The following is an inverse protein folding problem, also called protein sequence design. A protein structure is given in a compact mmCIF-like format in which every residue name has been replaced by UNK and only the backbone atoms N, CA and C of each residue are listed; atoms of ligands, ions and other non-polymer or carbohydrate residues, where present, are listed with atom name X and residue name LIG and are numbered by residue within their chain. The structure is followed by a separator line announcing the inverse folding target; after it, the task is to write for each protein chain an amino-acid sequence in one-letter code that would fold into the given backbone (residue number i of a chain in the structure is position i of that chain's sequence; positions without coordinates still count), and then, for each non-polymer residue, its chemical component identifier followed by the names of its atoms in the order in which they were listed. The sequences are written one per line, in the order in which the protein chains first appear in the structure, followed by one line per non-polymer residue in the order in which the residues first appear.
data_IF_232206132125
#
_entry.id   IF_232206132125
#
_cell.length_a   1.000
_cell.length_b   1.000
_cell.length_c   1.000
_cell.angle_alpha   90.00
_cell.angle_beta   90.00
_cell.angle_gamma   90.00
#
_symmetry.space_group_name_H-M   'P 1'
#
loop_
_entity.id
_entity.type
_entity.pdbx_description
1 polymer ?
#
# COMPACT_ATOMS: atom_id res chain seq x y z
N UNK A 1 10.97 29.41 23.08
CA UNK A 1 10.58 29.36 24.63
C UNK A 1 11.92 30.05 25.21
N UNK A 2 12.79 29.54 25.95
CA UNK A 2 13.94 30.35 26.69
C UNK A 2 14.33 32.00 25.93
N UNK A 3 14.12 32.01 24.88
CA UNK A 3 14.38 33.49 24.39
C UNK A 3 12.83 33.94 24.06
N UNK A 4 11.75 33.67 24.04
CA UNK A 4 10.28 33.81 23.16
C UNK A 4 9.55 33.16 24.40
N UNK A 5 9.18 33.70 25.76
CA UNK A 5 8.69 33.48 26.79
C UNK A 5 7.09 32.56 26.58
N UNK A 6 6.78 33.63 25.83
CA UNK A 6 5.07 33.03 25.21
C UNK A 6 4.49 32.42 24.45
N UNK A 7 5.63 31.62 23.83
CA UNK A 7 5.28 31.00 22.55
C UNK A 7 4.96 29.52 22.96
N UNK A 8 3.94 29.19 22.98
CA UNK A 8 3.85 27.71 23.38
C UNK A 8 3.78 26.59 21.59
N UNK A 9 4.55 25.79 22.10
CA UNK A 9 4.67 25.16 20.80
C UNK A 9 4.56 23.56 21.04
N UNK A 10 3.40 23.31 19.79
CA UNK A 10 2.82 22.12 19.61
C UNK A 10 3.70 21.16 18.69
N UNK A 11 4.05 19.81 19.16
CA UNK A 11 4.55 18.73 18.82
C UNK A 11 4.33 18.21 18.31
N UNK A 12 3.92 16.98 17.13
CA UNK A 12 3.19 15.89 16.94
C UNK A 12 4.03 14.86 16.44
N UNK A 13 4.30 13.60 16.90
CA UNK A 13 4.75 12.78 16.42
C UNK A 13 4.09 12.09 15.28
N UNK A 14 4.62 11.70 14.52
CA UNK A 14 4.24 11.13 13.17
C UNK A 14 5.23 9.54 12.71
N UNK A 15 4.25 8.60 13.00
CA UNK A 15 4.49 7.62 12.21
C UNK A 15 4.37 7.04 10.74
N UNK A 16 5.56 6.64 10.39
CA UNK A 16 5.71 6.46 8.45
C UNK A 16 5.84 5.34 8.74
N UNK A 17 5.32 4.63 7.86
CA UNK A 17 5.17 2.77 7.59
C UNK A 17 5.34 3.07 5.62
N UNK A 18 6.15 2.18 5.58
CA UNK A 18 6.55 1.31 4.39
C UNK A 18 6.69 0.09 3.91
N UNK A 19 5.35 -0.59 3.46
CA UNK A 19 5.32 -1.83 3.22
C UNK A 19 6.96 -1.95 2.11
N UNK A 20 6.46 -1.34 1.03
CA UNK A 20 7.67 -1.22 0.00
C UNK A 20 8.77 -0.48 -0.49
N UNK A 21 9.54 -0.45 0.26
CA UNK A 21 10.31 0.93 0.17
C UNK A 21 11.09 0.64 -0.79
N UNK A 22 11.28 -0.14 -1.68
CA UNK A 22 12.19 -0.12 -2.56
C UNK A 22 11.35 0.08 -3.85
N UNK A 23 9.90 -0.37 -4.08
CA UNK A 23 8.87 0.00 -5.57
C UNK A 23 8.63 1.76 -5.63
N UNK A 24 8.95 1.68 -6.92
CA UNK A 24 8.37 3.04 -7.78
C UNK A 24 6.87 3.13 -7.42
N UNK A 25 6.28 4.39 -6.72
CA UNK A 25 5.48 4.80 -6.17
C UNK A 25 4.99 3.86 -5.21
N UNK A 26 5.36 3.76 -4.24
CA UNK A 26 5.24 2.71 -3.36
C UNK A 26 4.06 3.74 -2.11
N UNK A 27 3.31 3.43 -1.92
CA UNK A 27 2.19 3.48 -1.12
C UNK A 27 2.58 3.90 0.19
N UNK A 28 2.24 4.71 1.39
CA UNK A 28 3.08 4.76 2.60
C UNK A 28 2.06 5.42 3.56
N UNK A 29 1.40 4.91 4.94
CA UNK A 29 0.69 5.34 5.16
C UNK A 29 1.62 6.26 6.84
N UNK A 30 0.67 7.49 6.80
CA UNK A 30 1.12 8.41 7.22
C UNK A 30 0.29 8.40 8.95
N UNK A 31 0.75 8.47 10.44
CA UNK A 31 0.28 8.46 11.55
C UNK A 31 0.52 9.14 12.40
N UNK A 32 -0.57 10.15 12.82
CA UNK A 32 -0.10 11.14 13.88
C UNK A 32 -0.83 10.86 15.29
N UNK A 33 0.23 10.94 16.05
CA UNK A 33 -0.25 11.58 17.41
C UNK A 33 -1.13 12.83 17.74
N UNK A 34 -1.71 12.52 19.05
CA UNK A 34 -2.65 14.02 19.91
C UNK A 34 -1.06 14.94 20.17
N UNK A 35 -1.58 16.15 19.45
CA UNK A 35 -0.67 16.83 19.74
C UNK A 35 -0.31 17.50 20.74
N UNK A 36 1.09 17.44 21.94
CA UNK A 36 1.37 17.76 23.21
C UNK A 36 2.09 19.03 22.94
N UNK A 37 1.72 19.78 24.10
CA UNK A 37 2.46 20.83 23.87
C UNK A 37 3.64 20.52 25.11
N UNK A 38 4.96 21.60 24.80
CA UNK A 38 6.05 21.67 25.48
C UNK A 38 6.01 22.59 26.82
N UNK A 39 6.02 21.51 28.10
CA UNK A 39 5.66 22.27 29.35
C UNK A 39 6.70 23.48 29.97
N UNK A 40 6.09 24.29 30.03
CA UNK A 40 6.93 25.96 30.50
C UNK A 40 8.20 25.33 31.86
N UNK A 41 8.02 23.89 32.05
CA UNK A 41 9.25 23.73 33.49
C UNK A 41 10.32 23.17 32.49
N UNK A 42 9.96 22.34 31.47
CA UNK A 42 10.73 21.80 30.82
C UNK A 42 11.71 22.95 30.67
N UNK A 43 11.44 24.07 30.09
CA UNK A 43 12.05 25.39 29.71
C UNK A 43 12.98 25.99 30.45
N UNK A 44 12.53 26.07 31.51
CA UNK A 44 13.05 26.33 32.73
C UNK A 44 14.18 25.23 33.17
N UNK A 45 14.04 24.01 33.21
CA UNK A 45 15.05 22.95 33.20
C UNK A 45 16.07 23.01 32.28
N UNK A 46 15.47 23.65 31.01
CA UNK A 46 16.37 23.57 29.97
C UNK A 46 17.74 24.78 30.14
N UNK A 47 17.37 25.97 30.67
CA UNK A 47 18.32 26.78 31.52
C UNK A 47 19.35 26.81 32.53
N UNK A 48 18.60 25.66 33.19
CA UNK A 48 19.50 25.37 34.19
C UNK A 48 20.67 24.21 34.23
N UNK A 49 19.95 23.19 33.28
CA UNK A 49 20.64 21.74 33.16
C UNK A 49 19.65 21.43 31.63
N UNK A 50 20.85 22.10 30.81
CA UNK A 50 20.52 21.83 28.90
C UNK A 50 20.13 19.41 28.29
N UNK A 51 21.20 19.61 29.19
CA UNK A 51 20.78 17.80 29.09
C UNK A 51 20.00 16.98 29.80
N UNK A 52 19.72 17.40 31.07
CA UNK A 52 18.53 16.75 31.98
C UNK A 52 16.91 16.99 31.14
N UNK A 53 17.20 18.44 30.74
CA UNK A 53 15.75 19.15 29.92
C UNK A 53 15.90 18.38 28.61
N UNK A 54 16.47 17.57 27.56
CA UNK A 54 16.49 17.32 26.90
C UNK A 54 16.49 15.66 26.56
N UNK A 55 16.81 15.23 27.67
CA UNK A 55 16.68 13.59 27.82
C UNK A 55 15.07 13.50 28.56
N UNK A 56 14.49 14.26 29.29
CA UNK A 56 12.97 14.44 29.51
C UNK A 56 12.17 14.42 28.27
N UNK A 57 12.82 15.17 27.38
CA UNK A 57 11.84 15.61 26.37
C UNK A 57 11.76 14.41 24.92
N UNK A 58 12.85 14.29 24.70
CA UNK A 58 12.96 12.81 24.18
C UNK A 58 12.29 11.71 24.50
N UNK A 59 12.54 11.66 25.91
CA UNK A 59 12.07 10.52 26.28
C UNK A 59 10.45 10.72 26.19
N UNK A 60 9.75 11.82 26.39
CA UNK A 60 8.41 11.99 26.39
C UNK A 60 7.90 11.52 24.77
N UNK A 61 8.87 12.36 23.78
CA UNK A 61 8.54 12.24 22.36
C UNK A 61 8.58 11.17 22.09
N UNK A 62 9.47 10.29 22.48
CA UNK A 62 10.01 8.49 22.48
C UNK A 62 8.80 8.13 22.77
N UNK A 63 8.59 8.35 23.66
CA UNK A 63 6.73 7.42 24.35
C UNK A 63 5.77 7.11 22.77
N UNK A 64 5.44 9.07 22.72
CA UNK A 64 4.36 9.61 22.08
C UNK A 64 4.56 8.42 20.46
N UNK A 65 5.84 8.72 20.01
CA UNK A 65 6.61 7.99 18.52
C UNK A 65 6.00 6.42 18.39
N UNK A 66 6.66 5.88 19.78
CA UNK A 66 5.92 4.06 20.33
C UNK A 66 4.25 4.02 19.87
N UNK A 67 3.50 5.55 20.52
CA UNK A 67 2.48 5.08 20.42
C UNK A 67 1.82 5.46 18.60
N UNK A 68 2.38 5.65 17.89
CA UNK A 68 1.84 5.82 16.61
C UNK A 68 2.72 4.53 15.79
N UNK A 69 3.52 3.91 16.55
CA UNK A 69 4.42 2.89 15.47
C UNK A 69 3.62 1.50 16.15
N UNK A 70 3.19 0.74 15.55
CA UNK A 70 3.31 -0.26 15.35
C UNK A 70 3.92 -1.23 15.11
N UNK A 71 4.42 -2.27 16.07
CA UNK A 71 5.52 -3.17 16.58
C UNK A 71 4.57 -4.89 16.75
N UNK A 72 4.99 -5.19 15.13
CA UNK A 72 5.28 -7.15 15.91
C UNK A 72 6.45 -7.85 15.31
N UNK A 73 6.07 -8.99 16.04
CA UNK A 73 8.01 -9.79 16.32
C UNK A 73 8.42 -9.98 15.01
N UNK A 74 7.61 -10.45 13.89
CA UNK A 74 8.26 -10.62 12.72
C UNK A 74 7.02 -10.31 11.21
N UNK A 75 7.90 -10.24 10.06
CA UNK A 75 6.95 -9.89 9.30
C UNK A 75 5.48 -10.38 9.00
N UNK A 76 5.46 -11.95 9.37
CA UNK A 76 4.52 -13.05 9.29
C UNK A 76 3.36 -12.72 9.78
N UNK A 77 3.31 -12.44 11.67
CA UNK A 77 2.53 -12.19 12.38
C UNK A 77 2.24 -10.54 12.09
N UNK A 78 2.83 -9.72 11.57
CA UNK A 78 2.78 -8.15 11.21
C UNK A 78 1.21 -8.76 10.18
N UNK A 79 1.28 -9.77 9.12
CA UNK A 79 0.88 -10.38 8.40
C UNK A 79 -0.80 -10.02 8.95
N UNK A 80 -0.49 -11.31 9.58
CA UNK A 80 -1.47 -11.88 10.13
C UNK A 80 -2.50 -11.20 11.05
N UNK A 81 -2.36 -9.90 11.61
CA UNK A 81 -2.89 -9.09 12.25
C UNK A 81 -3.56 -7.81 11.64
N UNK A 82 -2.50 -7.62 10.30
CA UNK A 82 -3.51 -6.79 9.53
C UNK A 82 -4.68 -7.81 8.59
N UNK A 83 -4.87 -8.71 8.44
CA UNK A 83 -5.81 -10.35 7.92
C UNK A 83 -6.80 -10.27 8.93
N UNK A 84 -6.51 -10.26 10.13
CA UNK A 84 -7.62 -10.59 11.59
C UNK A 84 -8.24 -9.34 11.34
N UNK A 85 -7.64 -8.50 11.14
CA UNK A 85 -8.50 -6.90 11.41
C UNK A 85 -9.34 -7.12 10.04
N UNK A 86 -9.12 -7.65 9.08
CA UNK A 86 -10.17 -7.80 8.07
C UNK A 86 -10.83 -8.59 8.12
N UNK A 87 -10.44 -9.59 8.83
CA UNK A 87 -11.72 -10.67 9.21
C UNK A 87 -12.79 -10.25 10.14
N UNK A 88 -12.37 -9.14 10.91
CA UNK A 88 -13.47 -8.54 12.09
C UNK A 88 -13.94 -7.59 11.08
N UNK A 89 -14.05 -6.74 10.47
CA UNK A 89 -14.40 -5.32 9.75
C UNK A 89 -14.31 -6.14 7.77
N UNK A 90 -14.80 -6.25 7.23
CA UNK A 90 -15.02 -6.47 5.95
C UNK A 90 -14.79 -5.17 5.05
N UNK A 91 -14.00 -5.19 3.90
CA UNK A 91 -13.43 -4.30 3.41
C UNK A 91 -14.66 -3.15 2.50
N UNK A 92 -15.96 -3.81 2.56
CA UNK A 92 -17.33 -3.61 2.07
C UNK A 92 -17.72 -2.27 3.38
N UNK A 93 -17.38 -2.47 4.51
CA UNK A 93 -18.01 -1.37 5.47
C UNK A 93 -17.11 -1.10 6.26
N UNK A 94 -15.60 -1.16 5.88
CA UNK A 94 -14.47 0.16 6.38
C UNK A 94 -14.41 1.12 5.91
N UNK A 95 -15.16 1.43 4.46
CA UNK A 95 -15.56 2.80 4.20
C UNK A 95 -16.63 3.82 5.04
N UNK A 96 -16.98 3.32 6.08
CA UNK A 96 -18.22 3.57 6.47
C UNK A 96 -17.32 4.36 8.22
N UNK A 97 -16.14 4.02 8.08
CA UNK A 97 -15.75 4.19 9.51
C UNK A 97 -14.50 5.79 9.39
N UNK A 98 -14.20 6.67 9.78
CA UNK A 98 -13.03 7.38 9.82
C UNK A 98 -11.85 7.19 9.86
N UNK A 99 -10.59 7.58 9.32
CA UNK A 99 -9.56 7.07 9.33
C UNK A 99 -8.97 7.14 11.13
N UNK A 100 -9.56 8.10 11.60
CA UNK A 100 -8.98 7.93 13.27
C UNK A 100 -9.56 6.87 13.93
N UNK A 101 -10.50 6.62 13.62
CA UNK A 101 -11.55 4.95 14.08
C UNK A 101 -10.84 3.76 13.69
N UNK A 102 -10.08 4.06 12.56
CA UNK A 102 -9.31 2.70 12.00
C UNK A 102 -7.94 3.10 12.70
N UNK A 103 -7.56 3.73 12.41
CA UNK A 103 -5.97 4.28 13.16
C UNK A 103 -6.07 3.74 14.54
N UNK A 104 -7.17 4.01 15.26
CA UNK A 104 -7.42 3.22 16.66
C UNK A 104 -8.00 2.06 16.81
N UNK A 105 -8.36 1.51 15.78
CA UNK A 105 -8.68 -0.41 15.36
C UNK A 105 -7.44 -1.09 15.79
N UNK A 106 -6.69 -0.37 14.64
CA UNK A 106 -5.19 -0.98 14.49
C UNK A 106 -4.38 -1.23 15.76
N UNK A 107 -4.39 0.46 16.84
CA UNK A 107 -3.97 0.29 17.50
C UNK A 107 -3.96 -0.79 18.90
N UNK A 108 -5.99 -0.98 18.94
CA UNK A 108 -6.22 -1.72 19.94
C UNK A 108 -5.81 -3.23 19.68
N UNK A 109 -5.44 -3.34 17.71
CA UNK A 109 -5.70 -5.08 17.44
C UNK A 109 -4.08 -5.63 17.56
N UNK A 110 -3.00 -4.32 17.67
CA UNK A 110 -1.08 -4.83 18.03
C UNK A 110 -1.27 -4.62 19.49
N UNK A 111 -1.91 -3.86 19.95
CA UNK A 111 -1.73 -4.09 21.58
C UNK A 111 -2.21 -4.90 22.73
N UNK A 112 -4.03 -5.76 21.52
CA UNK A 112 -4.41 -6.77 22.59
C UNK A 112 -3.28 -7.93 22.31
N UNK A 113 -2.70 -8.27 20.56
CA UNK A 113 -1.41 -9.18 20.12
C UNK A 113 -0.33 -9.12 21.03
N UNK A 114 0.23 -7.98 21.16
CA UNK A 114 1.33 -8.01 22.15
C UNK A 114 1.03 -8.57 23.49
N UNK A 115 -0.18 -8.13 24.06
CA UNK A 115 -0.63 -8.76 25.52
C UNK A 115 -0.82 -10.24 26.05
N UNK A 116 -1.83 -10.44 24.48
CA UNK A 116 -2.25 -11.74 24.69
C UNK A 116 -1.45 -13.11 23.70
N UNK A 117 0.06 -12.36 22.87
CA UNK A 117 0.34 -13.58 21.60
C UNK A 117 0.61 -14.60 22.47
N UNK A 118 0.64 -14.68 23.73
CA UNK A 118 1.42 -15.96 24.75
C UNK A 118 0.07 -16.96 24.91
N UNK A 119 -0.94 -16.63 24.55
CA UNK A 119 -1.96 -17.53 25.21
C UNK A 119 -2.42 -18.79 24.07
N UNK A 120 -2.76 -19.68 23.82
CA UNK A 120 -2.75 -21.08 22.83
C UNK A 120 -4.18 -20.59 22.17
N UNK A 121 -4.87 -19.68 22.67
CA UNK A 121 -6.33 -19.32 22.05
C UNK A 121 -6.16 -18.38 21.27
N UNK A 122 -4.70 -17.62 21.18
CA UNK A 122 -4.10 -16.29 20.38
C UNK A 122 -3.52 -16.94 19.43
N UNK A 123 -2.44 -17.87 19.97
CA UNK A 123 -1.67 -18.77 18.73
C UNK A 123 -2.09 -19.11 17.81
N UNK A 124 -3.16 -19.99 18.36
CA UNK A 124 -3.98 -21.36 17.30
C UNK A 124 -5.03 -20.54 16.49
N UNK A 125 -5.34 -19.31 16.76
CA UNK A 125 -6.15 -18.36 15.79
C UNK A 125 -5.16 -17.73 14.50
N UNK A 126 -3.91 -17.38 15.08
CA UNK A 126 -3.05 -16.77 14.30
C UNK A 126 -2.37 -17.45 13.71
N UNK A 127 -2.63 -19.25 13.48
CA UNK A 127 -2.15 -19.89 12.74
C UNK A 127 -3.35 -20.42 11.48
N UNK A 128 -4.57 -20.58 12.08
CA UNK A 128 -5.30 -20.39 11.06
C UNK A 128 -5.44 -19.27 9.86
N UNK A 129 -5.31 -18.18 10.84
CA UNK A 129 -5.26 -16.77 9.95
C UNK A 129 -4.52 -17.12 9.02
N UNK A 130 -3.12 -17.47 9.44
CA UNK A 130 -1.65 -17.62 8.55
C UNK A 130 -2.20 -19.01 7.13
N UNK A 131 -2.50 -20.11 7.49
CA UNK A 131 -3.45 -20.88 6.92
C UNK A 131 -4.12 -20.11 5.57
N UNK A 132 -5.37 -19.50 6.18
CA UNK A 132 -6.33 -18.84 4.89
C UNK A 132 -5.58 -17.58 4.26
N UNK A 133 -4.05 -16.71 4.58
CA UNK A 133 -3.59 -15.96 3.75
C UNK A 133 -2.73 -16.92 2.56
N UNK A 134 -2.29 -18.32 3.12
CA UNK A 134 -1.85 -19.11 2.43
C UNK A 134 -2.55 -19.45 1.56
N UNK A 135 -3.52 -20.15 1.54
CA UNK A 135 -5.09 -20.41 0.50
C UNK A 135 -5.51 -19.18 -0.45
N UNK A 136 -5.18 -18.15 0.49
CA UNK A 136 -5.47 -16.85 -0.84
C UNK A 136 -4.17 -16.62 -1.73
N UNK A 137 -3.11 -16.50 -1.11
CA UNK A 137 -2.18 -16.34 -1.92
C UNK A 137 -1.58 -17.79 -2.95
N UNK A 138 -2.25 -18.98 -2.52
CA UNK A 138 -1.91 -20.26 -3.32
C UNK A 138 -2.47 -19.82 -4.85
N UNK A 139 -4.22 -19.04 -4.57
CA UNK A 139 -5.03 -19.12 -5.85
C UNK A 139 -4.95 -17.20 -6.05
N UNK A 140 -4.27 -16.88 -5.93
CA UNK A 140 -3.54 -15.30 -6.55
C UNK A 140 -5.15 -14.69 -6.19
N UNK A 141 -5.82 -14.77 -5.15
CA UNK A 141 -7.25 -14.15 -4.68
C UNK A 141 -6.78 -13.32 -3.53
N UNK A 142 -7.79 -11.88 -3.91
CA UNK A 142 -7.47 -10.82 -2.58
C UNK A 142 -8.60 -11.23 -1.90
N UNK A 143 -8.42 -11.36 0.12
CA UNK A 143 -9.64 -11.20 0.66
C UNK A 143 -10.77 -10.12 -0.13
N UNK A 144 -10.59 -8.86 0.01
CA UNK A 144 -11.71 -8.13 -0.49
C UNK A 144 -12.60 -9.18 -1.80
N UNK A 145 -12.24 -9.41 -2.59
CA UNK A 145 -13.20 -9.70 -3.84
C UNK A 145 -13.84 -11.09 -3.43
N UNK A 146 -13.40 -11.91 -2.40
CA UNK A 146 -14.56 -12.61 -1.65
C UNK A 146 -15.91 -12.64 -1.71
N UNK A 147 -16.39 -11.44 -1.23
CA UNK A 147 -17.56 -10.36 -1.34
C UNK A 147 -18.28 -9.72 -2.71
N UNK A 148 -17.57 -9.14 -3.03
CA UNK A 148 -17.63 -8.13 -4.21
C UNK A 148 -18.27 -9.26 -5.37
N UNK A 149 -17.92 -10.57 -5.37
CA UNK A 149 -18.17 -11.33 -6.44
C UNK A 149 -19.92 -11.89 -5.98
N UNK A 150 -20.69 -11.62 -6.21
CA UNK A 150 -22.20 -12.08 -6.16
C UNK A 150 -21.98 -13.40 -7.38
N UNK A 151 -22.41 -14.25 -7.02
CA UNK A 151 -22.03 -15.49 -7.88
C UNK A 151 -23.37 -15.69 -9.45
N UNK A 152 -24.09 -14.62 -9.71
CA UNK A 152 -24.95 -14.48 -10.79
C UNK A 152 -23.91 -14.52 -11.73
N UNK A 153 -23.56 -15.95 -12.77
CA UNK A 153 -22.81 -16.00 -13.82
C UNK A 153 -22.96 -15.06 -15.17
N UNK A 154 -24.05 -14.73 -15.35
CA UNK A 154 -24.57 -13.77 -15.97
C UNK A 154 -23.64 -12.61 -16.13
N UNK A 155 -23.67 -11.78 -14.60
CA UNK A 155 -23.22 -10.74 -14.07
C UNK A 155 -21.45 -10.16 -14.20
N UNK A 156 -21.11 -12.18 -13.82
CA UNK A 156 -19.49 -11.78 -14.02
C UNK A 156 -18.77 -11.96 -15.12
N UNK A 157 -19.97 -12.68 -16.04
CA UNK A 157 -19.59 -12.62 -17.40
C UNK A 157 -19.30 -11.12 -17.66
N UNK A 158 -20.57 -10.51 -17.67
CA UNK A 158 -20.64 -9.15 -18.45
C UNK A 158 -19.65 -8.50 -17.69
N UNK A 159 -18.97 -8.31 -16.75
CA UNK A 159 -18.25 -7.60 -16.03
C UNK A 159 -16.94 -7.84 -16.38
N UNK A 160 -16.95 -9.46 -16.89
CA UNK A 160 -15.54 -9.66 -17.19
C UNK A 160 -15.42 -9.40 -18.61
N UNK A 161 -16.59 -9.38 -19.29
CA UNK A 161 -16.24 -8.72 -20.83
C UNK A 161 -15.59 -7.15 -21.34
N UNK A 162 -16.52 -6.40 -20.01
CA UNK A 162 -16.20 -5.03 -19.84
C UNK A 162 -14.64 -4.93 -19.19
N UNK A 163 -14.15 -5.35 -18.42
CA UNK A 163 -13.11 -5.25 -18.07
C UNK A 163 -11.97 -5.70 -19.24
N UNK A 164 -11.92 -7.02 -19.81
CA UNK A 164 -10.94 -7.74 -21.05
C UNK A 164 -11.34 -6.10 -22.20
N UNK A 165 -12.14 -5.45 -22.35
CA UNK A 165 -12.62 -4.72 -23.46
C UNK A 165 -11.92 -3.34 -23.13
N UNK A 166 -11.74 -2.90 -21.71
CA UNK A 166 -10.68 -1.78 -20.92
C UNK A 166 -9.45 -2.24 -20.94
N UNK A 167 -9.24 -3.37 -20.49
CA UNK A 167 -7.46 -3.86 -20.93
C UNK A 167 -7.42 -3.91 -22.30
N UNK A 168 -8.01 -3.72 -23.41
CA UNK A 168 -7.52 -4.29 -24.71
C UNK A 168 -6.92 -2.62 -25.38
N UNK A 169 -8.19 -2.12 -25.13
CA UNK A 169 -8.23 -0.58 -25.07
C UNK A 169 -6.60 0.44 -24.79
N UNK A 170 -6.77 -0.27 -23.25
CA UNK A 170 -5.09 0.65 -22.51
C UNK A 170 -4.48 -0.34 -23.09
N UNK A 171 -4.16 -1.28 -23.32
CA UNK A 171 -2.98 -2.08 -23.94
C UNK A 171 -2.32 -1.60 -25.32
N UNK A 172 -3.45 -1.51 -26.45
CA UNK A 172 -3.05 -0.67 -27.54
C UNK A 172 -1.94 0.53 -27.40
N UNK A 173 -2.71 1.73 -26.54
CA UNK A 173 -2.11 2.62 -26.14
C UNK A 173 -0.73 2.74 -25.31
N UNK A 174 -0.43 1.51 -24.44
CA UNK A 174 0.36 1.48 -23.52
C UNK A 174 1.61 0.61 -24.34
N UNK A 175 1.56 -0.14 -24.61
CA UNK A 175 2.14 -0.97 -25.65
C UNK A 175 3.42 -0.71 -26.36
N UNK A 176 3.16 0.23 -26.64
CA UNK A 176 4.47 1.51 -27.92
C UNK A 176 5.41 2.04 -26.58
N UNK A 177 4.55 2.76 -25.71
CA UNK A 177 4.94 3.27 -24.61
C UNK A 177 5.95 2.11 -23.64
N UNK A 178 5.88 1.11 -23.44
CA UNK A 178 6.31 -0.24 -22.90
C UNK A 178 7.33 -0.83 -23.78
N UNK A 179 7.25 -0.90 -25.05
CA UNK A 179 8.55 -1.00 -25.95
C UNK A 179 9.56 -0.68 -25.79
N UNK A 180 9.38 0.87 -25.49
CA UNK A 180 10.19 1.93 -25.39
C UNK A 180 10.97 2.54 -24.26
N UNK A 181 10.50 1.95 -22.91
CA UNK A 181 10.89 1.96 -21.77
C UNK A 181 11.42 0.53 -21.09
N UNK A 182 11.35 -0.09 -21.70
CA UNK A 182 11.32 -1.68 -21.17
C UNK A 182 12.70 -1.88 -21.17
N UNK A 183 14.04 -1.12 -22.48
CA UNK A 183 15.44 -1.33 -21.99
C UNK A 183 15.78 -0.48 -21.05
N UNK A 184 15.60 0.70 -20.44
CA UNK A 184 15.65 1.44 -19.50
C UNK A 184 15.15 0.91 -18.29
N UNK A 185 14.10 0.44 -18.73
CA UNK A 185 13.78 -0.34 -17.07
C UNK A 185 14.41 -1.78 -16.80
N UNK A 186 15.04 -2.33 -17.40
CA UNK A 186 16.12 -3.32 -17.37
C UNK A 186 17.20 -3.36 -17.01
N UNK A 187 17.70 -2.14 -17.66
CA UNK A 187 19.36 -1.57 -17.60
C UNK A 187 19.02 -1.25 -16.04
N UNK A 188 18.71 -0.42 -15.99
CA UNK A 188 18.39 0.42 -14.27
C UNK A 188 18.06 -1.13 -13.10
N UNK A 189 16.78 -1.56 -13.48
CA UNK A 189 17.12 -2.94 -12.33
C UNK A 189 18.58 -3.52 -12.04
N UNK A 190 19.02 -4.11 -13.45
CA UNK A 190 20.86 -4.75 -13.53
C UNK A 190 21.29 -3.72 -12.63
N UNK A 191 21.76 -2.66 -12.61
CA UNK A 191 22.76 -1.88 -11.71
C UNK A 191 22.07 -1.37 -10.83
N UNK A 192 20.81 -1.25 -10.30
CA UNK A 192 20.34 -1.58 -8.75
C UNK A 192 20.83 -2.22 -8.14
N UNK A 193 20.36 -3.77 -8.92
CA UNK A 193 20.83 -5.05 -8.11
C UNK A 193 22.02 -5.44 -7.87
N UNK A 194 23.00 -4.66 -8.76
CA UNK A 194 24.18 -4.66 -8.79
C UNK A 194 25.12 -3.70 -7.20
N UNK A 195 24.47 -2.90 -7.48
CA UNK A 195 25.25 -2.21 -6.48
C UNK A 195 24.69 -2.24 -4.66
N UNK A 196 23.15 -2.98 -4.67
CA UNK A 196 23.18 -3.80 -3.61
C UNK A 196 23.48 -4.77 -2.90
N UNK A 197 24.50 -5.64 -4.29
CA UNK A 197 25.03 -6.91 -3.69
C UNK A 197 26.02 -6.29 -3.24
N UNK A 198 26.77 -5.12 -3.98
CA UNK A 198 28.16 -4.24 -3.23
C UNK A 198 27.51 -3.71 -1.97
N UNK A 199 26.84 -3.43 -1.72
CA UNK A 199 26.19 -2.60 -0.29
C UNK A 199 26.18 -3.80 0.97
N UNK A 200 25.49 -4.75 0.40
CA UNK A 200 25.21 -6.10 1.12
C UNK A 200 26.77 -7.17 1.58
N UNK A 201 27.98 -7.12 0.97
CA UNK A 201 28.90 -7.18 0.95
C UNK A 201 29.57 -6.65 1.62
N UNK A 202 29.50 -4.95 2.02
CA UNK A 202 30.44 -4.16 2.64
C UNK A 202 29.80 -3.86 4.23
N UNK A 203 28.57 -4.35 4.17
CA UNK A 203 28.12 -4.40 5.34
C UNK A 203 27.39 -5.70 6.36
N UNK A 204 27.75 -5.62 7.46
CA UNK A 204 27.32 -6.56 8.44
C UNK A 204 25.81 -6.32 8.72
N UNK A 205 25.60 -5.56 8.93
CA UNK A 205 24.48 -5.37 9.47
C UNK A 205 23.00 -4.84 8.41
N UNK A 206 23.39 -4.87 7.17
CA UNK A 206 22.37 -4.82 6.29
C UNK A 206 21.84 -5.97 5.97
N UNK A 207 20.66 -6.32 5.90
CA UNK A 207 19.54 -7.50 6.15
C UNK A 207 19.27 -7.78 4.48
N UNK A 208 18.97 -6.79 4.03
CA UNK A 208 18.26 -6.55 2.90
C UNK A 208 18.45 -5.68 1.54
N UNK A 209 18.62 -4.09 1.91
CA UNK A 209 19.83 -3.36 1.40
C UNK A 209 18.53 -2.53 0.26
N UNK A 210 17.49 -2.72 0.65
CA UNK A 210 16.06 -1.61 0.09
C UNK A 210 16.31 -0.39 -0.11
N UNK A 211 16.76 0.36 0.89
CA UNK A 211 17.43 1.84 0.68
C UNK A 211 18.13 2.09 -0.21
N UNK A 212 19.23 1.02 -0.64
CA UNK A 212 20.58 1.41 -2.21
C UNK A 212 19.14 1.09 -2.99
N UNK A 213 18.34 -0.31 -3.10
CA UNK A 213 17.55 -0.07 -4.24
C UNK A 213 16.94 0.98 -4.81
N UNK A 214 16.40 1.62 -4.41
CA UNK A 214 15.69 3.05 -4.14
C UNK A 214 15.76 3.85 -4.58
N UNK A 215 17.28 3.97 -4.09
CA UNK A 215 17.90 5.35 -4.30
C UNK A 215 18.90 5.37 -5.51
N UNK A 216 19.45 3.94 -5.51
CA UNK A 216 20.33 3.84 -6.80
C UNK A 216 19.11 3.86 -8.06
N UNK A 217 17.83 3.18 -8.36
CA UNK A 217 17.15 3.24 -9.38
C UNK A 217 16.80 4.85 -9.49
N UNK A 218 16.26 5.66 -8.50
CA UNK A 218 16.25 6.98 -8.63
C UNK A 218 17.29 7.60 -9.16
N UNK A 219 19.12 7.32 -8.98
CA UNK A 219 19.89 8.27 -9.65
C UNK A 219 19.91 7.50 -11.06
N UNK A 220 19.80 6.22 -11.55
CA UNK A 220 19.84 5.88 -12.79
C UNK A 220 19.25 6.38 -13.64
N UNK A 221 17.42 6.26 -13.23
CA UNK A 221 16.92 6.89 -13.97
C UNK A 221 16.74 8.66 -14.23
N UNK A 222 17.09 9.43 -13.44
CA UNK A 222 17.84 10.94 -14.11
C UNK A 222 18.80 10.61 -15.07
N UNK A 223 19.57 9.71 -15.03
CA UNK A 223 20.75 9.86 -16.09
C UNK A 223 20.13 8.98 -17.17
N UNK A 224 19.12 7.54 -17.31
CA UNK A 224 19.01 6.93 -18.60
C UNK A 224 17.88 7.50 -19.50
N UNK A 225 16.99 8.44 -18.53
CA UNK A 225 15.63 8.35 -19.30
C UNK A 225 16.28 9.61 -20.12
N UNK A 226 16.74 10.81 -19.57
CA UNK A 226 17.17 11.52 -21.12
C UNK A 226 17.86 11.23 -22.18
N UNK A 227 18.68 9.87 -21.70
CA UNK A 227 19.83 9.63 -22.62
C UNK A 227 18.24 8.95 -23.85
N UNK A 228 17.25 8.08 -22.80
CA UNK A 228 16.01 7.24 -23.97
C UNK A 228 15.62 8.46 -24.72
N UNK A 229 14.96 9.75 -24.32
CA UNK A 229 14.53 10.81 -24.83
C UNK A 229 15.38 11.04 -25.98
N UNK A 230 16.65 11.45 -25.59
CA UNK A 230 17.37 12.16 -26.96
C UNK A 230 17.86 10.79 -28.06
N UNK A 231 18.11 8.90 -27.46
CA UNK A 231 17.83 8.32 -28.42
C UNK A 231 16.41 7.82 -29.70
N UNK A 232 15.49 7.98 -28.67
CA UNK A 232 14.10 8.08 -29.91
C UNK A 232 14.16 9.21 -30.35
N UNK A 233 14.01 10.62 -30.03
CA UNK A 233 14.26 12.01 -30.74
C UNK A 233 15.37 11.70 -32.17
N UNK A 234 16.61 11.39 -31.88
CA UNK A 234 17.78 10.96 -32.83
C UNK A 234 17.20 10.14 -33.88
N UNK A 235 16.61 8.95 -33.21
CA UNK A 235 16.23 7.76 -34.63
C UNK A 235 14.98 7.92 -35.22
N UNK A 236 14.21 9.16 -34.95
CA UNK A 236 12.59 9.90 -35.50
C UNK A 236 13.59 10.84 -36.49
N UNK A 237 14.68 11.59 -36.08
CA UNK A 237 15.51 12.72 -36.99
C UNK A 237 15.95 11.80 -38.44
N UNK A 238 16.83 10.97 -38.18
CA UNK A 238 17.20 9.79 -39.07
C UNK A 238 16.01 9.17 -40.04
N UNK A 239 15.18 8.81 -39.35
CA UNK A 239 14.41 8.30 -40.07
C UNK A 239 13.47 9.19 -40.88
N UNK A 240 13.10 9.76 -40.14
CA UNK A 240 12.29 11.23 -41.54
C UNK A 240 13.42 11.33 -42.28
N UNK A 241 14.48 11.36 -42.10
CA UNK A 241 15.52 11.92 -43.39
C UNK A 241 15.76 10.77 -44.51
N UNK A 242 15.83 9.54 -44.09
CA UNK A 242 15.95 8.66 -44.62
C UNK A 242 14.65 8.16 -45.58
N UNK A 243 13.55 8.44 -45.03
CA UNK A 243 12.34 7.67 -45.81
C UNK A 243 11.27 8.78 -46.28
N UNK A 244 11.27 9.92 -46.01
CA UNK A 244 10.83 11.40 -46.23
C UNK A 244 11.16 11.97 -46.89
N UNK A 245 10.37 13.22 -47.59
CA UNK A 245 10.80 13.94 -48.62
C UNK A 245 11.12 15.37 -47.92
N UNK A 246 10.92 15.60 -46.39
CA UNK A 246 10.32 16.40 -45.82
C UNK A 246 11.51 17.45 -45.88
N UNK A 247 11.51 18.83 -45.79
CA UNK A 247 12.40 19.89 -45.83
C UNK A 247 12.84 20.05 -44.19
N UNK A 248 13.88 20.12 -44.10
CA UNK A 248 15.00 20.45 -42.89
C UNK A 248 14.32 21.15 -41.99
N UNK A 249 13.85 21.77 -42.02
CA UNK A 249 12.80 22.67 -41.51
C UNK A 249 11.79 21.43 -40.29
N UNK A 250 11.02 20.97 -41.18
CA UNK A 250 10.09 20.06 -40.71
C UNK A 250 10.29 19.33 -39.94
N UNK A 251 11.47 18.82 -40.49
CA UNK A 251 12.01 17.44 -39.26
C UNK A 251 12.34 17.91 -38.03
N UNK A 252 12.89 19.16 -37.80
CA UNK A 252 13.25 19.80 -36.86
C UNK A 252 12.35 20.56 -36.03
N UNK A 253 10.89 21.10 -36.60
CA UNK A 253 10.03 21.12 -35.71
C UNK A 253 9.37 19.72 -35.28
N UNK A 254 9.48 18.65 -36.07
CA UNK A 254 8.79 17.33 -35.89
C UNK A 254 9.75 16.66 -34.74
N UNK A 255 10.91 16.74 -34.68
CA UNK A 255 11.90 16.02 -33.54
C UNK A 255 11.43 17.30 -32.28
N UNK A 256 11.25 18.60 -32.28
CA UNK A 256 10.71 19.20 -31.11
C UNK A 256 9.68 19.32 -30.50
N UNK A 257 8.68 18.72 -31.02
CA UNK A 257 7.01 18.82 -31.33
C UNK A 257 7.48 17.01 -30.23
N UNK A 258 7.90 16.14 -30.80
CA UNK A 258 7.84 14.74 -30.12
C UNK A 258 9.14 14.89 -28.75
N UNK A 259 10.04 15.83 -28.89
CA UNK A 259 10.51 16.11 -27.46
C UNK A 259 9.82 16.17 -26.61
N UNK A 260 9.32 17.62 -26.59
CA UNK A 260 7.82 18.27 -25.97
C UNK A 260 7.00 16.93 -25.21
N UNK A 261 5.82 15.97 -26.30
CA UNK A 261 5.24 15.40 -26.24
C UNK A 261 5.84 14.23 -25.82
N UNK A 262 6.48 12.88 -26.19
CA UNK A 262 7.24 12.19 -25.79
C UNK A 262 7.48 11.74 -23.87
N UNK A 263 7.54 12.97 -23.40
CA UNK A 263 7.77 13.00 -21.55
C UNK A 263 6.57 12.47 -21.29
N UNK A 264 5.61 13.26 -22.12
CA UNK A 264 3.61 13.03 -21.74
C UNK A 264 3.39 12.58 -21.61
N UNK A 265 3.28 11.87 -23.00
CA UNK A 265 3.04 10.01 -23.62
C UNK A 265 3.76 9.03 -22.25
N UNK A 266 4.96 9.66 -22.19
CA UNK A 266 5.68 8.46 -21.22
C UNK A 266 4.98 8.35 -20.21
N UNK A 267 4.29 9.30 -19.59
CA UNK A 267 3.91 9.71 -18.05
C UNK A 267 1.81 8.95 -18.00
N UNK A 268 1.54 9.54 -19.31
CA UNK A 268 0.55 8.72 -19.48
C UNK A 268 0.28 7.28 -19.57
N UNK A 269 1.05 6.73 -20.33
CA UNK A 269 1.65 5.19 -20.38
C UNK A 269 1.95 4.54 -18.98
N UNK A 270 2.60 5.10 -18.32
CA UNK A 270 3.29 4.56 -16.78
C UNK A 270 1.72 4.55 -16.09
N UNK A 271 0.87 5.67 -16.35
CA UNK A 271 -0.46 5.78 -15.43
C UNK A 271 -1.35 4.62 -15.60
N UNK A 272 -1.36 4.36 -17.09
CA UNK A 272 -2.91 3.61 -17.64
C UNK A 272 -1.80 2.51 -17.04
N UNK A 273 -0.74 1.48 -17.13
CA UNK A 273 -0.10 0.58 -16.51
C UNK A 273 -1.00 0.31 -15.58
N UNK A 274 -0.93 0.89 -14.46
CA UNK A 274 -1.62 0.93 -13.23
C UNK A 274 -3.00 0.17 -13.35
N UNK A 275 -4.00 0.93 -14.19
CA UNK A 275 -5.40 0.58 -14.41
C UNK A 275 -5.30 -1.00 -15.72
N UNK A 276 -4.26 -1.07 -16.01
CA UNK A 276 -4.31 -2.43 -17.13
C UNK A 276 -3.73 -4.03 -15.87
N UNK A 277 -3.36 -3.04 -15.13
CA UNK A 277 -2.81 -4.76 -13.89
C UNK A 277 -3.90 -4.81 -13.11
N UNK A 278 -4.79 -3.71 -12.82
CA UNK A 278 -6.01 -3.91 -11.67
C UNK A 278 -6.99 -4.38 -12.69
N UNK A 279 -7.79 -4.56 -14.16
CA UNK A 279 -7.83 -4.74 -14.64
C UNK A 279 -8.11 -6.33 -14.80
N UNK A 280 -6.64 -6.68 -15.33
CA UNK A 280 -5.89 -8.21 -15.23
C UNK A 280 -6.03 -8.81 -14.28
N UNK A 281 -5.97 -8.08 -13.07
CA UNK A 281 -6.01 -8.97 -12.01
C UNK A 281 -7.76 -9.38 -11.76
N UNK A 282 -8.25 -8.30 -11.70
CA UNK A 282 -9.78 -8.58 -11.82
C UNK A 282 -10.53 -9.62 -12.69
N UNK A 283 -10.18 -9.70 -13.94
CA UNK A 283 -10.84 -10.41 -15.13
C UNK A 283 -9.85 -11.99 -14.65
N UNK A 284 -8.82 -12.33 -14.20
CA UNK A 284 -8.16 -13.13 -13.85
C UNK A 284 -9.08 -13.73 -12.15
N UNK A 285 -9.08 -13.17 -11.53
CA UNK A 285 -10.33 -13.81 -10.05
C UNK A 285 -11.66 -14.05 -10.69
N UNK A 286 -12.28 -13.25 -11.53
CA UNK A 286 -13.86 -13.94 -11.75
C UNK A 286 -13.55 -14.58 -12.63
N UNK A 287 -12.40 -14.97 -13.67
CA UNK A 287 -12.31 -16.40 -14.09
C UNK A 287 -12.60 -17.15 -13.92
N UNK A 288 -11.27 -17.48 -13.19
CA UNK A 288 -11.37 -18.60 -11.77
C UNK A 288 -12.06 -18.82 -11.02
N UNK A 289 -12.86 -17.97 -10.48
CA UNK A 289 -14.20 -18.21 -9.98
C UNK A 289 -15.25 -18.89 -10.59
N UNK A 290 -15.60 -18.38 -12.54
CA UNK A 290 -16.74 -18.92 -12.84
C UNK A 290 -15.72 -20.79 -13.20
N UNK A 291 -14.85 -21.37 -12.77
CA UNK A 291 -14.45 -22.66 -13.44
C UNK A 291 -14.28 -22.82 -12.46
N UNK A 292 -14.14 -22.43 -11.26
CA UNK A 292 -14.16 -23.08 -9.46
C UNK A 292 -13.92 -22.68 -8.38
N UNK A 293 -15.66 -22.39 -8.98
CA UNK A 293 -16.72 -22.91 -7.97
C UNK A 293 -16.75 -23.33 -6.41
N UNK A 294 -16.46 -24.40 -6.64
CA UNK A 294 -16.54 -25.70 -5.20
C UNK A 294 -14.92 -25.12 -4.72
N UNK A 295 -14.19 -24.66 -4.84
CA UNK A 295 -13.03 -24.21 -4.37
C UNK A 295 -13.25 -22.78 -3.68
N UNK A 296 -14.22 -21.90 -4.55
CA UNK A 296 -14.45 -20.59 -3.45
C UNK A 296 -15.39 -21.17 -2.42
N UNK A 297 -16.13 -21.39 -2.59
CA UNK A 297 -17.40 -21.87 -1.73
C UNK A 297 -16.05 -22.46 -0.59
N UNK A 298 -15.80 -23.09 -0.23
CA UNK A 298 -14.50 -23.67 0.33
C UNK A 298 -13.57 -22.56 1.34
N UNK A 299 -13.30 -21.89 0.33
CA UNK A 299 -12.79 -20.51 1.08
C UNK A 299 -13.46 -19.51 1.80
N UNK A 300 -14.52 -19.77 1.38
CA UNK A 300 -15.65 -18.86 1.81
C UNK A 300 -16.10 -19.01 3.58
N UNK A 301 -16.61 -20.56 2.99
CA UNK A 301 -16.57 -20.78 4.64
C UNK A 301 -15.63 -21.00 5.66
N UNK A 302 -14.33 -20.93 5.00
CA UNK A 302 -13.38 -20.91 6.15
C UNK A 302 -13.09 -19.44 6.49
N UNK A 303 -13.17 -18.47 5.83
CA UNK A 303 -13.50 -17.07 6.21
C UNK A 303 -14.25 -17.12 7.16
N UNK A 304 -15.56 -17.08 7.14
CA UNK A 304 -16.66 -17.14 7.80
C UNK A 304 -16.68 -17.79 9.43
N UNK A 305 -15.85 -19.04 9.16
CA UNK A 305 -14.90 -19.57 10.22
C UNK A 305 -13.96 -18.71 11.03
N UNK A 306 -13.33 -18.53 10.66
CA UNK A 306 -12.03 -17.74 11.14
C UNK A 306 -12.72 -16.17 11.65
N UNK A 307 -13.64 -15.63 10.66
CA UNK A 307 -14.10 -14.72 11.36
C UNK A 307 -15.31 -15.07 12.24
N UNK A 308 -16.01 -15.49 12.39
CA UNK A 308 -16.74 -15.68 13.42
C UNK A 308 -15.26 -16.01 14.92
N UNK A 309 -13.72 -16.90 14.96
CA UNK A 309 -13.60 -16.87 15.56
C UNK A 309 -12.69 -16.11 16.58
N UNK A 310 -12.46 -14.89 15.25
CA UNK A 310 -11.77 -13.35 15.35
C UNK A 310 -12.64 -12.76 16.03
N UNK A 311 -13.52 -12.59 16.12
CA UNK A 311 -14.83 -11.85 17.03
C UNK A 311 -15.06 -12.76 18.09
N UNK A 312 -14.58 -14.14 18.34
CA UNK A 312 -15.48 -14.76 19.61
C UNK A 312 -13.50 -14.10 20.83
N UNK A 313 -12.72 -14.48 20.31
CA UNK A 313 -11.60 -14.34 20.67
C UNK A 313 -11.12 -12.47 21.06
N UNK A 314 -11.59 -11.61 20.72
CA UNK A 314 -11.70 -10.72 20.41
C UNK A 314 -13.26 -10.13 21.58
N UNK A 315 -14.11 -10.50 21.82
CA UNK A 315 -15.09 -9.92 22.71
C UNK A 315 -14.90 -11.02 24.24
N UNK A 316 -13.93 -12.09 23.85
CA UNK A 316 -13.84 -12.63 25.31
C UNK A 316 -12.30 -11.89 25.93
N UNK A 317 -11.55 -11.47 25.09
CA UNK A 317 -10.36 -11.08 25.73
C UNK A 317 -10.67 -9.25 25.54
N UNK A 318 -11.02 -8.64 24.41
CA UNK A 318 -11.04 -7.07 24.53
C UNK A 318 -11.03 -6.88 25.60
N UNK A 319 -12.05 -6.70 26.82
CA UNK A 319 -12.39 -6.03 27.88
C UNK A 319 -11.51 -5.75 28.63
N UNK A 320 -9.84 -7.52 28.72
CA UNK A 320 -8.95 -7.61 29.39
C UNK A 320 -8.14 -6.40 28.66
N UNK A 321 -7.84 -5.57 27.48
CA UNK A 321 -6.75 -5.44 27.32
C UNK A 321 -7.16 -3.62 26.98
N UNK A 322 -8.90 -3.46 26.92
CA UNK A 322 -9.25 -1.90 26.74
C UNK A 322 -10.20 -1.82 27.63
N UNK A 323 -10.15 -0.86 28.38
CA UNK A 323 -11.31 -0.07 28.77
C UNK A 323 -12.00 0.52 28.60
N UNK A 324 -13.63 0.29 28.84
CA UNK A 324 -14.73 0.14 27.97
C UNK A 324 -14.84 0.38 26.80
N UNK A 325 -14.36 -1.01 26.54
CA UNK A 325 -14.65 -1.81 25.73
C UNK A 325 -16.00 -2.21 24.71
N UNK A 326 -16.86 -2.02 25.40
CA UNK A 326 -18.93 -2.31 24.83
C UNK A 326 -18.87 -0.87 23.95
N UNK A 327 -18.58 0.05 24.97
CA UNK A 327 -18.91 1.19 24.33
C UNK A 327 -18.26 1.95 23.47
N UNK A 328 -16.99 1.31 22.90
CA UNK A 328 -15.97 2.16 21.75
C UNK A 328 -15.87 1.07 20.56
N UNK A 329 -17.10 -0.29 20.94
CA UNK A 329 -16.99 -1.49 19.86
C UNK A 329 -17.76 -0.94 18.76
N UNK A 330 -16.70 -0.29 17.85
CA UNK A 330 -17.01 0.12 16.44
C UNK A 330 -18.48 -0.50 15.37
N UNK A 331 -18.81 -1.47 16.38
CA UNK A 331 -20.06 -2.43 15.02
C UNK A 331 -21.27 -2.05 15.58
N UNK A 332 -21.36 -1.22 16.51
CA UNK A 332 -22.81 -0.15 17.21
C UNK A 332 -23.27 0.20 16.27
N UNK A 333 -22.32 1.60 15.64
CA UNK A 333 -22.92 2.77 14.78
C UNK A 333 -22.77 2.10 13.20
N UNK A 334 -22.35 1.11 12.82
CA UNK A 334 -22.93 0.36 11.49
C UNK A 334 -24.35 0.34 10.74
N UNK A 335 -24.92 -0.05 11.81
CA UNK A 335 -26.02 -0.90 11.36
C UNK A 335 -27.60 1.03 12.05
N UNK A 336 -26.74 1.58 12.39
CA UNK A 336 -27.72 2.96 12.29
C UNK A 336 -27.43 4.01 11.04
N UNK A 337 -26.08 3.62 10.60
CA UNK A 337 -25.44 4.83 9.39
C UNK A 337 -26.06 4.13 8.34
N UNK A 338 -26.51 2.66 8.26
CA UNK A 338 -26.35 1.87 6.78
C UNK A 338 -27.84 2.55 6.32
N UNK A 339 -28.89 2.40 7.57
CA UNK A 339 -30.22 3.01 7.61
C UNK A 339 -30.42 4.12 6.79
N UNK A 340 -29.37 5.39 7.01
CA UNK A 340 -29.42 6.80 6.72
C UNK A 340 -28.61 7.08 5.57
N UNK A 341 -28.21 6.46 4.99
CA UNK A 341 -27.44 6.00 3.77
C UNK A 341 -28.33 5.52 2.14
N UNK A 342 -29.62 4.73 2.50
CA UNK A 342 -30.18 4.46 1.15
C UNK A 342 -31.21 5.60 0.67
N UNK A 343 -31.01 6.74 1.45
CA UNK A 343 -31.47 8.02 0.42
C UNK A 343 -30.63 9.16 0.14
N UNK A 344 -29.49 9.53 0.16
CA UNK A 344 -27.96 10.13 -0.55
C UNK A 344 -27.37 9.56 -1.08
N UNK A 345 -27.57 8.57 -2.44
CA UNK A 345 -26.79 8.83 -3.17
C UNK A 345 -26.95 9.16 -4.66
N UNK A 346 -26.70 10.68 -4.36
CA UNK A 346 -26.15 11.50 -5.36
C UNK A 346 -25.08 12.63 -5.49
N UNK A 347 -24.22 12.72 -6.13
CA UNK A 347 -23.00 13.93 -6.58
C UNK A 347 -21.72 13.47 -4.90
N UNK A 348 -20.86 12.36 -5.85
CA UNK A 348 -19.30 13.19 -5.86
C UNK A 348 -18.62 13.58 -4.61
N UNK A 349 -17.99 12.69 -3.86
CA UNK A 349 -16.40 12.88 -3.32
C UNK A 349 -15.55 11.46 -2.74
N UNK A 350 -15.60 10.67 -3.27
CA UNK A 350 -14.82 9.52 -3.04
C UNK A 350 -13.28 9.20 -3.96
N UNK A 351 -12.70 9.73 -4.28
CA UNK A 351 -11.51 9.87 -4.72
C UNK A 351 -10.40 9.79 -3.77
N UNK A 352 -10.60 9.88 -2.54
CA UNK A 352 -9.30 10.31 -1.22
C UNK A 352 -9.72 9.10 -0.61
N UNK A 353 -10.84 8.75 -0.67
CA UNK A 353 -11.10 7.84 0.84
C UNK A 353 -10.61 5.84 0.23
N UNK A 354 -10.82 5.93 -0.86
CA UNK A 354 -10.62 4.32 -1.52
C UNK A 354 -9.13 3.97 -1.38
N UNK A 355 -8.47 5.63 -1.57
CA UNK A 355 -6.89 5.16 -1.59
C UNK A 355 -6.01 4.79 -0.53
N UNK A 356 -6.49 4.51 0.84
CA UNK A 356 -5.98 4.22 2.30
C UNK A 356 -6.12 2.63 2.25
N UNK A 357 -7.75 2.60 1.73
CA UNK A 357 -7.66 0.74 1.65
C UNK A 357 -7.26 0.01 0.45
N UNK A 358 -7.24 1.05 -1.03
CA UNK A 358 -6.66 0.02 -1.64
C UNK A 358 -4.95 -0.06 -2.10
N UNK A 359 -4.46 0.86 -0.82
CA UNK A 359 -3.10 0.93 -0.69
C UNK A 359 -2.91 -0.64 0.73
N UNK A 360 -3.19 -0.55 1.49
CA UNK A 360 -3.42 -1.88 2.47
C UNK A 360 -3.49 -2.90 1.50
N UNK A 361 -5.01 -3.35 0.27
CA UNK A 361 -4.75 -4.07 -0.51
C UNK A 361 -3.74 -4.30 -1.26
N UNK A 362 -3.16 -3.23 -1.79
CA UNK A 362 -2.00 -3.59 -3.12
C UNK A 362 -0.75 -3.95 -2.47
N UNK A 363 -1.01 -3.40 -0.84
CA UNK A 363 0.79 -4.01 0.01
C UNK A 363 0.73 -5.70 0.47
N UNK A 364 -0.60 -6.21 0.63
CA UNK A 364 -0.96 -7.55 1.19
C UNK A 364 -0.89 -8.57 -0.41
N UNK A 365 -0.78 -7.79 -1.49
CA UNK A 365 -0.93 -8.55 -2.91
C UNK A 365 0.23 -8.49 -3.79
N UNK A 366 1.09 -7.71 -3.56
CA UNK A 366 2.10 -7.30 -4.02
C UNK A 366 3.31 -8.32 -3.71
N UNK A 367 3.84 -8.25 -2.39
CA UNK A 367 4.22 -9.32 -1.31
C UNK A 367 3.96 -10.63 -2.25
N UNK A 368 3.18 -10.99 -2.53
CA UNK A 368 2.78 -12.42 -3.48
C UNK A 368 3.79 -11.96 -4.70
N UNK A 369 3.61 -10.81 -5.54
CA UNK A 369 4.24 -11.06 -6.82
C UNK A 369 5.67 -10.75 -6.23
N UNK A 370 6.07 -10.16 -5.24
CA UNK A 370 7.54 -10.11 -4.76
C UNK A 370 8.08 -11.49 -4.70
N UNK A 371 7.17 -12.07 -3.89
CA UNK A 371 7.85 -13.52 -3.61
C UNK A 371 8.61 -14.70 -4.61
N UNK A 372 7.50 -14.26 -6.00
CA UNK A 372 8.32 -14.98 -6.66
C UNK A 372 8.92 -14.41 -7.74
N UNK A 373 8.89 -12.80 -7.35
CA UNK A 373 10.20 -11.91 -8.33
C UNK A 373 11.09 -12.96 -7.46
N UNK A 374 11.67 -12.57 -6.09
CA UNK A 374 12.60 -13.15 -5.46
C UNK A 374 13.21 -14.68 -5.04
N UNK A 375 12.33 -15.46 -6.40
CA UNK A 375 12.19 -16.78 -7.09
C UNK A 375 12.16 -16.72 -8.28
N UNK A 376 13.15 -15.71 -8.68
CA UNK A 376 13.97 -15.36 -9.99
C UNK A 376 12.98 -16.05 -11.52
N UNK A 377 11.44 -15.81 -10.97
CA UNK A 377 11.01 -16.25 -12.59
C UNK A 377 9.80 -14.26 -12.92
#
# INVERSE_FOLDING_TARGET
MSKYKDTKIKVIACGLKYFNPSRFRSKMILEFSTPFEVDSKLVEEYQKDKRSACGKFLSHTEKKLRSVTFTAPNYRELKNIYLARRLYIPSSEIGNYSQEEINELYKRFFKGYQEMRKRPEVENLMEEVYEYGRDLKSLGVKDSKIYEIEFNTLDLLKKSVISLFKMMMSLIFVFPGLVTLLPMYVINRILAEKERRKALKKSSVKVFGADVLGSTRILYSFILYPLTCTFFTTSLFILQRMYSSLSLYDCCANCFWFLVFYPIYNYICVRSLDGVTDNWNNLFVRVYCLFSKDTMDVIREKREHISKKVHEVIDTFGPMVIENFNQTKLLKDSKQKSKGKKDKEKDSEVTSDSSFYQLMEQVDFDDAFNSLEELGL
#
